data_IF_724149520662
#
_entry.id   IF_724149520662
#
_cell.length_a   1.000
_cell.length_b   1.000
_cell.length_c   1.000
_cell.angle_alpha   90.00
_cell.angle_beta   90.00
_cell.angle_gamma   90.00
#
_symmetry.space_group_name_H-M   'P 1'
#
loop_
_entity.id
_entity.type
_entity.pdbx_description
1 polymer ?
#
# COMPACT_ATOMS: atom_id res chain seq x y z
N UNK A 1 36.61 5.00 -31.42
CA UNK A 1 36.45 5.30 -30.09
C UNK A 1 35.29 4.81 -30.06
N UNK A 2 34.49 4.29 -29.24
CA UNK A 2 33.06 3.70 -29.13
C UNK A 2 32.14 4.87 -28.44
N UNK A 3 31.16 5.24 -29.34
CA UNK A 3 29.83 6.12 -29.04
C UNK A 3 29.80 6.35 -27.62
N UNK A 4 30.36 7.48 -26.94
CA UNK A 4 30.04 7.42 -25.61
C UNK A 4 28.20 7.70 -25.12
N UNK A 5 28.10 6.91 -24.39
CA UNK A 5 26.13 7.04 -23.91
C UNK A 5 25.83 7.18 -23.19
N UNK A 6 24.48 8.22 -23.03
CA UNK A 6 23.83 8.31 -21.86
C UNK A 6 22.75 7.37 -21.47
N UNK A 7 22.94 6.99 -20.06
CA UNK A 7 21.94 6.01 -19.71
C UNK A 7 20.80 6.64 -18.62
N UNK A 8 19.72 5.57 -18.47
CA UNK A 8 19.06 5.57 -16.99
C UNK A 8 19.09 4.13 -16.83
N UNK A 9 18.79 4.24 -15.22
CA UNK A 9 18.89 2.23 -14.96
C UNK A 9 17.91 2.92 -13.94
N UNK A 10 16.50 2.34 -14.37
CA UNK A 10 15.49 2.17 -13.24
C UNK A 10 15.62 0.62 -12.37
N UNK A 11 15.41 1.00 -10.83
CA UNK A 11 15.78 0.11 -10.06
C UNK A 11 14.13 -0.06 -9.20
N UNK A 12 13.95 -0.98 -9.20
CA UNK A 12 12.83 -1.76 -8.47
C UNK A 12 13.28 -2.72 -7.17
N UNK A 13 13.22 -2.64 -5.67
CA UNK A 13 13.83 -2.80 -4.51
C UNK A 13 12.21 -3.84 -4.10
N UNK A 14 12.13 -4.76 -3.94
CA UNK A 14 11.20 -5.55 -2.77
C UNK A 14 11.18 -5.20 -1.82
N UNK A 15 9.95 -5.39 -0.90
CA UNK A 15 9.64 -5.78 0.48
C UNK A 15 11.07 -6.20 1.09
N UNK A 16 11.68 -6.27 2.30
CA UNK A 16 12.63 -7.03 2.72
C UNK A 16 13.87 -6.89 1.91
N UNK A 17 14.38 -6.17 1.17
CA UNK A 17 15.68 -5.13 0.26
C UNK A 17 16.26 -4.75 1.57
N UNK A 18 17.65 -5.12 1.56
CA UNK A 18 18.37 -4.88 2.78
C UNK A 18 19.29 -3.57 2.36
N UNK A 19 18.79 -2.65 3.40
CA UNK A 19 19.61 -1.85 3.35
C UNK A 19 21.20 -1.56 3.68
N UNK A 20 22.36 -1.19 2.74
CA UNK A 20 23.45 -1.34 3.44
C UNK A 20 24.02 0.17 4.45
N UNK A 21 23.70 1.34 3.43
CA UNK A 21 23.59 2.34 4.48
C UNK A 21 23.18 2.55 5.99
N UNK A 22 21.93 2.57 5.67
CA UNK A 22 20.68 3.00 6.85
C UNK A 22 20.71 2.07 7.91
N UNK A 23 21.26 0.44 6.96
CA UNK A 23 20.67 -0.31 8.43
C UNK A 23 19.27 -0.83 7.95
N UNK A 24 19.16 -2.18 8.41
CA UNK A 24 17.69 -2.81 8.39
C UNK A 24 17.47 -3.57 6.76
N UNK A 25 16.00 -3.24 6.38
CA UNK A 25 15.16 -3.20 4.99
C UNK A 25 13.86 -2.62 4.69
N UNK A 26 13.77 -2.39 3.67
CA UNK A 26 12.56 -1.72 3.13
C UNK A 26 11.52 -2.10 3.61
N UNK A 27 10.62 -1.83 4.00
CA UNK A 27 9.76 -1.84 4.37
C UNK A 27 8.07 -2.02 3.00
N UNK A 28 7.48 -1.18 2.58
CA UNK A 28 7.14 -1.83 1.30
C UNK A 28 7.58 -1.48 -0.15
N UNK A 29 9.17 -1.49 0.43
CA UNK A 29 9.96 -1.95 -1.36
C UNK A 29 10.27 -0.02 -1.49
N UNK A 30 11.27 -0.32 -2.59
CA UNK A 30 11.65 1.13 -3.27
C UNK A 30 11.65 1.19 -4.98
N UNK A 31 11.10 2.20 -5.17
CA UNK A 31 11.09 2.46 -6.68
C UNK A 31 12.13 3.82 -6.98
N UNK A 32 13.43 3.71 -7.94
CA UNK A 32 14.37 4.67 -7.99
C UNK A 32 14.71 4.66 -9.34
N UNK A 33 15.76 5.73 -9.85
CA UNK A 33 16.59 5.62 -10.44
C UNK A 33 17.57 6.78 -10.88
N UNK A 34 18.63 5.98 -11.17
CA UNK A 34 20.23 6.39 -11.85
C UNK A 34 20.36 7.17 -13.20
N UNK A 35 21.26 8.11 -13.54
CA UNK A 35 21.37 7.94 -14.46
C UNK A 35 22.96 7.87 -14.63
N UNK A 36 23.44 7.53 -16.16
CA UNK A 36 24.37 7.45 -16.10
C UNK A 36 24.97 8.36 -17.04
N UNK A 37 26.50 9.33 -17.23
CA UNK A 37 26.52 10.55 -17.94
C UNK A 37 27.62 9.40 -19.58
N UNK A 38 28.44 10.26 -20.43
CA UNK A 38 29.32 10.03 -21.24
C UNK A 38 30.04 9.42 -20.42
N UNK A 39 30.63 9.92 -19.16
CA UNK A 39 32.09 9.21 -18.52
C UNK A 39 31.79 8.23 -17.73
N UNK A 40 30.80 7.88 -17.90
CA UNK A 40 30.74 6.86 -16.53
C UNK A 40 30.00 6.99 -15.50
N UNK A 41 29.87 8.93 -15.24
CA UNK A 41 29.35 9.12 -13.69
C UNK A 41 27.84 8.71 -13.80
N UNK A 42 28.01 8.41 -12.71
CA UNK A 42 26.15 7.54 -11.87
C UNK A 42 26.04 9.35 -11.04
N UNK A 43 24.15 9.10 -10.82
CA UNK A 43 23.88 9.76 -10.06
C UNK A 43 22.70 9.13 -9.95
N UNK A 44 22.71 9.10 -8.27
CA UNK A 44 20.93 8.20 -7.45
C UNK A 44 19.93 9.40 -7.48
N UNK A 45 19.16 8.75 -7.92
CA UNK A 45 17.74 9.22 -7.64
C UNK A 45 16.36 9.20 -6.90
N UNK A 46 16.14 9.02 -5.52
CA UNK A 46 15.14 8.50 -5.46
C UNK A 46 14.39 9.20 -4.34
N UNK A 47 12.93 9.23 -4.18
CA UNK A 47 12.24 10.15 -3.14
C UNK A 47 12.18 9.31 -1.60
N UNK A 48 11.84 9.82 -0.62
CA UNK A 48 11.68 8.60 0.59
C UNK A 48 11.48 10.20 1.52
N UNK A 49 10.35 9.45 2.68
CA UNK A 49 10.21 10.65 3.90
C UNK A 49 11.62 11.09 4.78
N UNK A 50 11.40 12.17 5.26
CA UNK A 50 12.67 11.98 5.78
C UNK A 50 12.75 11.27 7.12
N UNK A 51 11.61 11.03 8.06
CA UNK A 51 11.82 10.34 8.91
C UNK A 51 11.77 8.62 8.45
N UNK A 52 12.45 8.42 8.33
CA UNK A 52 12.88 6.52 7.86
C UNK A 52 11.63 5.51 8.40
N UNK A 53 10.57 5.22 7.32
CA UNK A 53 9.60 4.48 8.06
C UNK A 53 8.38 4.72 8.37
N UNK A 54 8.23 6.42 8.23
CA UNK A 54 7.11 6.91 7.92
C UNK A 54 5.96 7.23 6.94
N UNK A 55 4.72 6.24 7.15
CA UNK A 55 3.91 6.61 5.83
C UNK A 55 3.68 7.79 5.31
N UNK A 56 3.43 9.08 6.10
CA UNK A 56 2.97 10.19 5.51
C UNK A 56 4.31 11.50 6.55
N UNK A 57 4.70 12.32 5.64
CA UNK A 57 5.67 13.71 5.98
C UNK A 57 6.08 14.45 4.98
N UNK A 58 7.15 15.08 5.49
CA UNK A 58 8.24 15.76 4.60
C UNK A 58 9.17 14.54 3.79
N UNK A 59 8.78 15.28 2.58
CA UNK A 59 9.16 14.09 1.33
C UNK A 59 10.93 14.75 1.45
N UNK A 60 11.81 13.88 1.19
CA UNK A 60 13.29 14.41 0.81
C UNK A 60 13.80 13.43 -0.78
N UNK A 61 14.45 13.90 -1.35
CA UNK A 61 15.28 13.62 -2.39
C UNK A 61 16.19 12.77 -1.89
N UNK A 62 16.71 11.17 -1.65
CA UNK A 62 17.84 10.86 -1.46
C UNK A 62 18.97 10.30 -2.83
N UNK A 63 20.00 10.90 -3.03
CA UNK A 63 21.25 10.66 -3.92
C UNK A 63 21.89 9.61 -3.90
N UNK A 64 21.60 8.44 -2.71
CA UNK A 64 22.79 7.23 -1.98
C UNK A 64 21.84 5.79 -2.54
N UNK A 65 20.31 6.40 -2.94
CA UNK A 65 19.68 4.67 -3.26
C UNK A 65 20.42 4.07 -3.94
N UNK A 66 20.79 3.93 -4.80
CA UNK A 66 21.55 3.09 -5.93
C UNK A 66 22.71 1.96 -4.67
N UNK A 67 23.17 2.99 -4.01
CA UNK A 67 24.46 2.46 -2.58
C UNK A 67 23.86 1.92 -1.39
N UNK A 68 22.65 2.17 -1.03
CA UNK A 68 21.94 1.96 0.10
C UNK A 68 21.00 0.48 -0.49
N UNK A 69 20.63 0.49 -1.37
CA UNK A 69 19.59 -1.16 -1.48
C UNK A 69 20.63 -1.74 -2.12
N UNK A 70 20.77 -3.10 -1.17
CA UNK A 70 21.55 -4.41 -1.93
C UNK A 70 20.69 -5.14 -2.74
N UNK A 71 21.03 -5.19 -3.98
CA UNK A 71 20.43 -6.50 -5.07
C UNK A 71 19.02 -6.19 -4.88
N UNK A 72 18.63 -4.99 -5.62
CA UNK A 72 16.93 -4.86 -6.12
C UNK A 72 16.22 -5.78 -7.10
N UNK A 73 15.54 -6.26 -6.78
CA UNK A 73 14.95 -7.63 -7.08
C UNK A 73 14.60 -7.43 -8.68
N UNK A 74 14.79 -6.24 -9.61
CA UNK A 74 14.94 -5.50 -11.10
C UNK A 74 15.56 -4.36 -11.10
N UNK A 75 16.20 -4.17 -12.28
CA UNK A 75 16.68 -2.91 -12.75
C UNK A 75 16.56 -3.30 -14.33
N UNK A 76 16.13 -2.14 -14.82
CA UNK A 76 16.22 -2.41 -16.54
C UNK A 76 17.34 -0.86 -16.79
N UNK A 77 18.30 -1.29 -17.55
CA UNK A 77 19.14 0.24 -17.90
C UNK A 77 18.62 0.12 -19.53
N UNK A 78 18.11 1.40 -19.93
CA UNK A 78 17.79 2.20 -20.99
C UNK A 78 18.95 3.44 -21.74
N UNK A 79 19.72 3.06 -22.97
CA UNK A 79 20.55 4.21 -23.27
C UNK A 79 19.22 5.20 -23.82
N UNK A 80 19.88 6.53 -23.34
CA UNK A 80 19.11 7.61 -23.39
C UNK A 80 19.32 8.94 -24.65
N UNK A 81 18.98 9.79 -24.98
CA UNK A 81 18.91 11.07 -25.27
C UNK A 81 20.10 11.55 -24.63
N UNK A 82 20.93 12.58 -25.09
CA UNK A 82 21.76 13.91 -23.83
C UNK A 82 20.07 14.72 -23.71
N UNK A 83 18.84 15.52 -24.07
CA UNK A 83 18.46 15.97 -23.25
C UNK A 83 17.58 15.34 -22.43
N UNK A 84 16.76 13.69 -22.59
CA UNK A 84 16.54 12.94 -22.25
C UNK A 84 17.00 13.18 -20.38
N UNK A 85 18.81 12.92 -20.68
CA UNK A 85 19.60 13.01 -19.37
C UNK A 85 19.42 14.00 -18.47
N UNK A 86 19.52 15.32 -19.33
CA UNK A 86 19.25 16.48 -18.99
C UNK A 86 18.03 16.61 -18.43
N UNK A 87 17.20 16.44 -18.83
CA UNK A 87 15.34 16.71 -17.83
C UNK A 87 15.21 15.29 -16.48
N UNK A 88 16.09 14.31 -16.73
CA UNK A 88 16.18 13.58 -15.96
C UNK A 88 16.85 14.23 -14.75
N UNK A 89 18.00 14.53 -15.12
CA UNK A 89 18.89 15.63 -13.93
C UNK A 89 18.17 16.59 -13.11
N UNK A 90 17.89 17.33 -14.15
CA UNK A 90 16.97 18.37 -13.45
C UNK A 90 15.47 18.09 -12.90
N UNK A 91 14.87 17.79 -13.12
CA UNK A 91 13.91 16.49 -12.58
C UNK A 91 14.07 16.37 -10.99
N UNK A 92 14.84 15.41 -11.41
CA UNK A 92 15.44 14.83 -10.63
C UNK A 92 16.12 15.69 -9.50
N UNK A 93 16.99 17.07 -9.42
CA UNK A 93 17.18 17.95 -8.82
C UNK A 93 16.52 18.95 -7.92
N UNK A 94 15.41 19.39 -8.50
CA UNK A 94 14.68 20.32 -8.19
C UNK A 94 13.30 19.31 -8.69
N UNK A 95 12.61 18.70 -8.42
CA UNK A 95 10.95 18.17 -8.35
C UNK A 95 10.17 19.12 -8.19
N UNK A 96 10.04 20.05 -7.27
CA UNK A 96 9.44 21.01 -6.81
C UNK A 96 9.06 22.13 -8.01
N UNK A 97 10.07 22.55 -8.09
CA UNK A 97 10.29 23.37 -9.55
C UNK A 97 9.15 22.89 -10.85
N UNK A 98 8.54 21.72 -10.91
CA UNK A 98 8.08 21.07 -12.12
C UNK A 98 6.99 20.68 -11.21
N UNK A 99 6.41 21.09 -10.38
CA UNK A 99 4.95 20.76 -9.74
C UNK A 99 4.98 19.32 -8.99
N UNK A 100 5.94 18.56 -8.65
CA UNK A 100 5.96 17.41 -7.78
C UNK A 100 5.84 18.12 -6.56
N UNK A 101 4.35 16.84 -5.91
CA UNK A 101 4.52 17.52 -4.08
C UNK A 101 6.00 17.16 -3.42
N UNK A 102 6.53 17.71 -3.07
CA UNK A 102 7.61 17.68 -1.76
C UNK A 102 7.03 16.75 -0.82
N UNK A 103 5.71 16.67 -0.59
CA UNK A 103 5.39 15.69 0.70
C UNK A 103 4.65 14.66 0.41
N UNK A 104 5.58 13.46 0.64
CA UNK A 104 5.55 11.85 0.89
C UNK A 104 4.21 12.27 1.54
N UNK A 105 3.10 10.95 0.88
CA UNK A 105 2.08 10.70 1.39
C UNK A 105 2.09 9.22 0.66
N UNK A 106 2.01 8.25 1.30
CA UNK A 106 2.20 6.87 0.95
C UNK A 106 1.36 6.21 -0.40
N UNK A 107 0.45 6.96 -0.65
CA UNK A 107 -0.17 6.27 -2.14
C UNK A 107 -0.76 7.34 -2.92
N UNK A 108 -0.44 8.75 -2.34
CA UNK A 108 -1.12 9.59 -3.54
C UNK A 108 0.32 10.09 -4.02
N UNK A 109 1.56 10.09 -3.02
CA UNK A 109 2.87 10.87 -3.60
C UNK A 109 4.00 10.50 -3.13
N UNK A 110 4.52 8.91 -3.80
CA UNK A 110 5.55 8.19 -2.97
C UNK A 110 6.78 7.70 -4.41
N UNK A 111 7.58 7.07 -3.70
CA UNK A 111 8.81 6.83 -4.50
C UNK A 111 8.40 6.47 -6.41
N UNK A 112 7.55 5.75 -6.45
CA UNK A 112 7.13 5.61 -7.71
C UNK A 112 6.63 6.37 -8.44
N UNK A 113 5.44 7.66 -7.76
CA UNK A 113 5.07 8.89 -8.67
C UNK A 113 6.23 9.75 -8.83
N UNK A 114 6.68 9.76 -8.22
CA UNK A 114 8.17 10.78 -8.48
C UNK A 114 9.29 10.28 -9.36
N UNK A 115 9.39 8.75 -9.25
CA UNK A 115 10.10 7.99 -10.75
C UNK A 115 9.38 8.07 -12.05
N UNK A 116 8.20 7.89 -11.78
CA UNK A 116 7.06 8.07 -13.19
C UNK A 116 7.00 9.48 -13.36
N UNK A 117 6.86 10.50 -12.61
CA UNK A 117 7.41 11.64 -12.63
C UNK A 117 8.54 12.52 -13.39
N UNK A 118 9.63 11.90 -12.70
CA UNK A 118 11.21 12.27 -14.15
C UNK A 118 10.88 11.77 -15.27
N UNK A 119 10.42 10.52 -14.90
CA UNK A 119 10.59 9.79 -16.54
C UNK A 119 9.84 10.21 -17.78
N UNK A 120 8.22 10.85 -17.23
CA UNK A 120 7.73 11.60 -17.69
C UNK A 120 8.30 12.84 -18.54
N UNK A 121 8.82 13.68 -17.61
CA UNK A 121 9.42 14.69 -17.70
C UNK A 121 10.33 14.51 -18.81
N UNK A 122 10.77 13.52 -18.99
CA UNK A 122 11.77 13.47 -19.75
C UNK A 122 11.46 12.36 -21.06
N UNK A 123 9.86 12.77 -21.32
CA UNK A 123 9.44 12.20 -22.70
C UNK A 123 9.69 10.32 -22.71
N UNK A 124 9.91 9.85 -21.73
CA UNK A 124 9.92 8.52 -21.58
C UNK A 124 8.94 8.17 -20.69
N UNK A 125 8.17 7.55 -21.23
CA UNK A 125 6.67 6.86 -21.24
C UNK A 125 6.58 4.84 -21.69
N UNK A 126 5.41 4.46 -20.04
CA UNK A 126 5.13 3.39 -20.58
C UNK A 126 3.86 3.31 -21.72
N UNK A 127 3.76 2.20 -22.07
CA UNK A 127 2.52 1.73 -23.13
C UNK A 127 1.06 2.24 -22.35
N UNK A 128 0.52 3.26 -22.77
CA UNK A 128 -0.94 3.38 -22.08
C UNK A 128 -1.50 1.96 -22.47
N UNK A 129 -2.48 1.51 -21.71
CA UNK A 129 -3.02 0.09 -21.59
C UNK A 129 -4.41 0.36 -20.85
N UNK A 130 -5.85 0.26 -21.10
CA UNK A 130 -7.19 -0.43 -20.61
C UNK A 130 -7.11 -1.61 -20.56
N UNK A 131 -7.49 -2.37 -19.42
CA UNK A 131 -7.72 -3.56 -19.04
C UNK A 131 -8.73 -3.84 -18.70
N UNK A 132 -9.56 -4.52 -20.37
CA UNK A 132 -11.02 -4.24 -20.00
C UNK A 132 -11.15 -5.81 -19.32
N UNK A 133 -12.50 -6.15 -18.89
CA UNK A 133 -13.10 -7.68 -18.51
C UNK A 133 -13.41 -8.21 -19.49
N UNK A 134 -12.68 -9.61 -19.86
CA UNK A 134 -13.21 -10.34 -20.57
C UNK A 134 -14.52 -11.11 -20.79
N UNK A 135 -15.24 -11.14 -21.85
CA UNK A 135 -16.64 -11.75 -21.62
C UNK A 135 -16.00 -13.59 -21.05
N UNK A 136 -14.81 -13.88 -21.01
CA UNK A 136 -14.16 -15.63 -20.79
C UNK A 136 -14.00 -16.17 -19.65
N UNK A 137 -14.61 -15.29 -18.39
CA UNK A 137 -14.26 -15.97 -17.32
C UNK A 137 -13.60 -14.92 -16.53
N UNK A 138 -13.33 -15.59 -15.20
CA UNK A 138 -11.63 -15.00 -14.34
C UNK A 138 -10.28 -15.19 -15.24
N UNK A 139 -9.82 -14.11 -14.98
CA UNK A 139 -8.10 -14.16 -16.08
C UNK A 139 -8.68 -13.76 -17.37
N UNK A 140 -9.98 -13.72 -18.46
CA UNK A 140 -9.43 -13.08 -19.19
C UNK A 140 -9.55 -11.64 -19.36
N UNK A 141 -8.75 -10.90 -19.82
CA UNK A 141 -8.45 -9.81 -19.89
C UNK A 141 -7.88 -8.91 -20.88
N UNK A 142 -8.54 -8.23 -21.22
CA UNK A 142 -8.73 -7.67 -22.76
C UNK A 142 -7.64 -6.69 -22.75
N UNK A 143 -6.10 -6.45 -23.24
CA UNK A 143 -5.49 -4.90 -23.14
C UNK A 143 -6.05 -4.14 -24.49
N UNK A 144 -6.54 -2.87 -24.06
CA UNK A 144 -6.70 -2.25 -25.04
C UNK A 144 -5.76 -0.84 -24.86
N UNK A 145 -5.40 -0.65 -26.22
CA UNK A 145 -4.55 0.89 -25.97
C UNK A 145 -4.94 2.09 -25.47
N UNK A 146 -4.59 2.92 -24.85
CA UNK A 146 -5.36 3.70 -23.81
C UNK A 146 -4.97 5.27 -24.60
N UNK A 147 -5.50 6.32 -24.75
CA UNK A 147 -5.22 7.93 -24.53
C UNK A 147 -4.78 8.21 -23.62
N UNK A 148 -5.13 7.97 -22.02
CA UNK A 148 -5.00 8.17 -20.75
C UNK A 148 -4.28 7.59 -19.77
N UNK A 149 -3.52 8.23 -18.64
CA UNK A 149 -3.29 6.85 -18.05
C UNK A 149 -3.62 6.64 -16.69
N UNK A 150 -3.65 5.91 -16.93
CA UNK A 150 -4.76 4.86 -15.64
C UNK A 150 -4.06 5.06 -14.22
N UNK A 151 -3.28 5.96 -14.02
CA UNK A 151 -2.72 6.20 -12.76
C UNK A 151 -3.55 5.33 -11.48
N UNK A 152 -4.34 4.43 -11.66
CA UNK A 152 -5.07 4.08 -10.48
C UNK A 152 -5.22 3.05 -9.87
N UNK A 153 -4.51 1.56 -10.40
CA UNK A 153 -4.24 0.70 -9.88
C UNK A 153 -2.63 -0.33 -9.70
N UNK A 154 -1.92 0.13 -9.88
CA UNK A 154 0.00 -0.17 -9.55
C UNK A 154 0.37 0.78 -9.08
N UNK A 155 -0.24 2.19 -8.47
CA UNK A 155 0.90 2.62 -8.05
C UNK A 155 1.55 2.45 -6.75
N UNK A 156 1.12 1.79 -5.82
CA UNK A 156 1.32 1.16 -4.41
C UNK A 156 2.37 0.49 -4.32
N UNK A 157 3.12 -0.39 -5.38
CA UNK A 157 4.11 -1.02 -4.83
C UNK A 157 5.07 -1.64 -6.29
N UNK A 158 6.44 -1.08 -5.89
CA UNK A 158 7.69 -0.80 -6.82
C UNK A 158 7.33 -2.19 -7.42
N UNK A 159 7.05 -3.66 -6.75
CA UNK A 159 7.24 -4.81 -7.80
C UNK A 159 5.95 -4.99 -8.59
N UNK A 160 4.97 -4.47 -8.61
CA UNK A 160 3.70 -3.99 -9.78
C UNK A 160 4.23 -3.45 -10.62
N UNK A 161 4.95 -2.50 -10.40
CA UNK A 161 5.77 -1.38 -11.32
C UNK A 161 6.59 -2.56 -13.11
N UNK A 162 6.79 -3.44 -12.23
CA UNK A 162 7.89 -4.23 -13.27
C UNK A 162 7.52 -4.16 -14.94
N UNK A 163 5.97 -4.48 -14.78
CA UNK A 163 5.51 -4.83 -15.98
C UNK A 163 5.13 -3.61 -17.05
N UNK A 164 4.47 -2.14 -15.83
CA UNK A 164 4.97 -0.98 -16.98
C UNK A 164 6.48 -0.68 -17.37
N UNK A 165 7.33 -0.71 -16.42
CA UNK A 165 8.96 -0.13 -16.87
C UNK A 165 8.97 -1.01 -17.81
N UNK A 166 9.09 -2.56 -17.90
CA UNK A 166 9.47 -3.90 -19.28
C UNK A 166 8.58 -3.13 -20.24
N UNK A 167 7.35 -2.19 -20.09
CA UNK A 167 6.26 -1.70 -21.61
C UNK A 167 6.71 -0.34 -22.11
N UNK A 168 8.22 0.14 -21.57
CA UNK A 168 8.85 1.35 -22.10
C UNK A 168 9.15 0.85 -23.12
N UNK A 169 9.32 1.46 -24.27
CA UNK A 169 9.91 1.27 -25.28
C UNK A 169 11.00 2.05 -25.23
N UNK A 170 12.25 1.45 -25.33
CA UNK A 170 13.53 1.69 -26.00
C UNK A 170 13.58 2.93 -26.27
N UNK A 171 14.42 4.64 -25.44
CA UNK A 171 14.65 5.96 -26.60
C UNK A 171 15.41 5.81 -27.20
N UNK A 172 16.36 5.14 -27.24
CA UNK A 172 17.53 4.00 -28.36
C UNK A 172 16.97 2.82 -28.49
N UNK A 173 16.52 2.55 -29.93
CA UNK A 173 16.62 0.98 -30.12
C UNK A 173 17.69 0.01 -30.36
N UNK A 174 17.59 -1.31 -30.15
CA UNK A 174 19.01 -2.24 -30.17
C UNK A 174 20.55 -1.29 -29.85
N UNK A 175 20.19 -0.62 -28.80
CA UNK A 175 21.25 -0.32 -27.81
C UNK A 175 21.60 -1.52 -27.10
N UNK A 176 23.30 -1.68 -27.59
CA UNK A 176 23.91 -2.71 -26.43
C UNK A 176 24.09 -2.16 -25.06
N UNK A 177 23.19 -1.16 -24.63
CA UNK A 177 23.51 -0.42 -23.05
C UNK A 177 21.97 -1.23 -22.57
N UNK A 178 21.09 -1.33 -23.91
CA UNK A 178 19.36 -1.57 -23.19
C UNK A 178 19.66 -3.01 -22.43
N UNK A 179 19.37 -2.87 -21.42
CA UNK A 179 19.65 -4.24 -20.66
C UNK A 179 18.40 -4.81 -18.99
N UNK A 180 18.39 -5.48 -18.93
CA UNK A 180 17.29 -5.95 -17.80
C UNK A 180 18.27 -6.81 -16.78
N UNK A 181 18.05 -6.63 -15.46
CA UNK A 181 18.51 -7.45 -14.57
C UNK A 181 17.39 -8.10 -13.60
N UNK A 182 16.94 -9.20 -13.45
CA UNK A 182 16.47 -9.63 -11.88
C UNK A 182 16.83 -10.62 -10.88
N UNK A 183 16.91 -10.12 -9.88
CA UNK A 183 17.43 -10.88 -8.86
C UNK A 183 16.51 -11.97 -7.86
N UNK A 184 16.91 -12.62 -7.10
CA UNK A 184 15.94 -13.45 -6.52
C UNK A 184 14.96 -12.75 -5.34
N UNK A 185 14.02 -12.97 -5.34
CA UNK A 185 12.81 -12.42 -4.05
C UNK A 185 13.95 -12.73 -2.48
N UNK A 186 13.79 -11.57 -1.61
CA UNK A 186 14.46 -11.78 -0.43
C UNK A 186 13.68 -12.97 0.19
N UNK A 187 14.89 -13.69 0.82
CA UNK A 187 14.45 -14.99 1.77
C UNK A 187 14.09 -15.29 2.95
N UNK A 188 14.42 -13.70 4.16
CA UNK A 188 14.18 -13.31 5.21
C UNK A 188 13.40 -12.57 5.35
N UNK A 189 12.39 -12.59 4.92
CA UNK A 189 10.96 -11.54 5.52
C UNK A 189 9.92 -11.55 6.39
N UNK A 190 10.47 -10.83 7.44
CA UNK A 190 9.94 -10.83 8.39
C UNK A 190 7.84 -11.06 8.31
N UNK A 191 7.56 -11.18 9.28
CA UNK A 191 5.62 -11.33 8.84
C UNK A 191 5.07 -10.94 8.68
N UNK A 192 5.81 -9.66 8.84
CA UNK A 192 5.24 -7.85 8.41
C UNK A 192 5.65 -7.91 7.39
N UNK A 193 6.92 -8.04 6.72
CA UNK A 193 7.23 -7.78 5.36
C UNK A 193 6.73 -9.42 4.53
N UNK A 194 6.40 -10.22 4.79
CA UNK A 194 5.61 -10.94 4.40
C UNK A 194 4.14 -10.87 3.80
N UNK A 195 3.84 -9.83 4.98
CA UNK A 195 2.73 -9.45 4.44
C UNK A 195 2.80 -8.41 3.30
N UNK A 196 3.05 -7.80 3.16
CA UNK A 196 3.88 -6.68 2.08
C UNK A 196 4.52 -7.46 0.96
N UNK A 197 5.08 -8.81 0.77
CA UNK A 197 6.36 -8.51 -0.66
C UNK A 197 5.29 -9.61 -1.70
N UNK A 198 4.59 -10.26 -1.28
CA UNK A 198 4.22 -11.10 -2.96
C UNK A 198 2.69 -11.54 -2.86
N UNK A 199 1.88 -11.86 -1.74
CA UNK A 199 0.67 -11.94 -1.52
C UNK A 199 -0.07 -11.34 -0.84
N UNK A 200 -1.46 -11.42 -1.10
CA UNK A 200 -2.63 -10.90 0.08
C UNK A 200 -2.78 -9.21 -0.25
N UNK A 201 -3.68 -9.01 -1.04
CA UNK A 201 -4.79 -8.25 -0.80
C UNK A 201 -5.72 -9.39 0.25
N UNK A 202 -6.45 -8.20 0.52
CA UNK A 202 -7.98 -8.57 1.76
C UNK A 202 -8.58 -9.63 0.94
N UNK A 203 -8.76 -9.98 -0.47
CA UNK A 203 -9.32 -11.28 -0.97
C UNK A 203 -8.68 -12.13 -0.84
N UNK A 204 -7.64 -12.24 -0.62
CA UNK A 204 -6.65 -13.44 -1.25
C UNK A 204 -6.97 -14.43 0.07
N UNK A 205 -7.19 -15.89 -0.48
CA UNK A 205 -7.57 -16.67 0.53
C UNK A 205 -6.37 -17.11 2.27
N UNK A 206 -4.79 -16.57 1.76
CA UNK A 206 -4.01 -16.66 2.37
C UNK A 206 -3.55 -15.70 3.47
N UNK A 207 -4.49 -14.24 2.95
CA UNK A 207 -4.38 -13.23 4.26
C UNK A 207 -4.99 -13.34 5.75
N UNK A 208 -4.31 -13.08 6.49
CA UNK A 208 -4.82 -13.16 7.83
C UNK A 208 -6.23 -12.58 8.21
N UNK A 209 -6.55 -11.63 7.46
CA UNK A 209 -7.94 -10.91 7.61
C UNK A 209 -9.18 -11.43 6.46
N UNK A 210 -8.77 -12.46 6.06
CA UNK A 210 -9.72 -12.39 4.70
C UNK A 210 -10.70 -12.87 5.20
N UNK A 211 -10.60 -14.43 6.46
CA UNK A 211 -12.10 -14.35 7.11
C UNK A 211 -13.05 -12.77 7.64
N UNK A 212 -12.24 -11.78 7.66
CA UNK A 212 -13.23 -11.42 7.93
C UNK A 212 -13.45 -10.15 6.78
N UNK A 213 -12.75 -10.06 6.06
CA UNK A 213 -13.05 -9.84 4.33
C UNK A 213 -14.03 -10.39 4.07
N UNK A 214 -14.44 -11.08 3.46
CA UNK A 214 -15.56 -12.35 3.39
C UNK A 214 -16.52 -12.23 4.20
N UNK A 215 -16.89 -11.95 5.43
CA UNK A 215 -17.46 -11.46 6.39
C UNK A 215 -18.47 -10.14 6.17
N UNK A 216 -16.89 -8.45 5.54
CA UNK A 216 -17.93 -7.58 5.54
C UNK A 216 -18.61 -7.29 3.85
N UNK A 217 -17.77 -8.66 2.89
CA UNK A 217 -18.48 -8.68 1.85
C UNK A 217 -20.17 -9.31 1.75
N UNK A 218 -20.26 -10.08 2.52
CA UNK A 218 -21.48 -10.80 2.87
C UNK A 218 -22.59 -9.47 3.64
N UNK A 219 -21.59 -9.11 4.82
CA UNK A 219 -23.05 -7.88 4.79
C UNK A 219 -22.89 -6.82 4.10
N UNK A 220 -22.24 -6.29 3.15
CA UNK A 220 -22.46 -5.34 1.84
C UNK A 220 -23.46 -5.94 1.18
N UNK A 221 -23.26 -7.01 0.98
CA UNK A 221 -24.40 -8.27 -0.03
C UNK A 221 -25.55 -7.81 0.98
N UNK A 222 -25.84 -8.22 1.74
CA UNK A 222 -27.15 -8.04 2.59
C UNK A 222 -27.83 -6.53 2.37
N UNK A 223 -26.73 -5.91 2.73
CA UNK A 223 -27.43 -3.87 2.56
C UNK A 223 -27.68 -3.86 1.23
N UNK A 224 -27.32 -4.02 0.29
CA UNK A 224 -27.45 -3.92 -0.95
C UNK A 224 -28.78 -4.51 -1.38
N UNK A 225 -29.06 -5.98 -1.13
CA UNK A 225 -30.21 -6.44 -1.36
C UNK A 225 -31.11 -5.69 -0.72
N UNK A 226 -31.00 -5.19 0.91
CA UNK A 226 -32.33 -4.31 1.39
C UNK A 226 -32.13 -3.37 0.69
N UNK A 227 -31.45 -2.40 0.03
CA UNK A 227 -31.82 -0.78 -0.67
C UNK A 227 -31.83 -1.13 -2.07
N UNK A 228 -31.88 -2.48 -2.48
CA UNK A 228 -32.20 -2.98 -4.16
C UNK A 228 -30.99 -2.43 -5.20
N UNK A 229 -29.55 -2.27 -4.54
CA UNK A 229 -28.42 -1.48 -4.97
C UNK A 229 -28.30 -2.90 -5.60
N UNK A 230 -27.67 -3.25 -6.95
CA UNK A 230 -27.01 -4.30 -7.74
C UNK A 230 -25.89 -4.42 -7.69
N UNK A 231 -25.28 -5.47 -6.71
CA UNK A 231 -23.45 -5.94 -6.95
C UNK A 231 -22.74 -5.46 -7.60
N UNK A 232 -21.50 -4.48 -7.48
CA UNK A 232 -20.82 -4.14 -8.20
C UNK A 232 -19.09 -4.59 -7.59
N UNK A 233 -18.32 -4.02 -8.06
CA UNK A 233 -16.94 -3.79 -8.24
C UNK A 233 -16.47 -2.98 -6.79
N UNK A 234 -17.45 -1.89 -6.42
CA UNK A 234 -17.30 -1.09 -5.39
C UNK A 234 -17.59 -1.81 -4.27
N UNK A 235 -18.23 -3.02 -4.06
CA UNK A 235 -18.44 -3.72 -2.86
C UNK A 235 -17.39 -3.87 -2.46
N UNK A 236 -16.18 -4.43 -3.26
CA UNK A 236 -14.88 -5.00 -2.30
C UNK A 236 -14.30 -3.70 -1.92
N UNK A 237 -14.06 -2.51 -2.19
CA UNK A 237 -13.35 -1.67 -1.57
C UNK A 237 -14.26 -1.03 -0.50
N UNK A 238 -15.39 -0.87 -0.36
CA UNK A 238 -16.41 -1.27 0.85
C UNK A 238 -16.07 -1.73 1.73
N UNK A 239 -16.37 -3.30 1.84
CA UNK A 239 -15.87 -4.36 2.50
C UNK A 239 -14.40 -4.07 2.63
N UNK A 240 -13.03 -3.86 1.75
CA UNK A 240 -11.86 -3.39 2.39
C UNK A 240 -12.21 -2.69 3.32
N UNK A 241 -12.26 -1.56 3.18
CA UNK A 241 -12.22 -0.30 4.64
C UNK A 241 -13.04 -0.92 5.77
N UNK A 242 -14.15 -1.73 5.67
CA UNK A 242 -15.03 -1.99 6.32
C UNK A 242 -13.82 -2.75 7.40
N UNK A 243 -13.43 -3.80 6.94
CA UNK A 243 -12.31 -5.08 7.27
C UNK A 243 -11.41 -3.74 8.23
N UNK A 244 -10.64 -2.94 7.94
CA UNK A 244 -9.29 -2.29 7.80
C UNK A 244 -9.89 -1.20 9.35
N UNK A 245 -11.10 -0.87 9.37
CA UNK A 245 -11.77 0.02 10.19
C UNK A 245 -12.06 -1.53 11.13
N UNK A 246 -12.80 -2.43 11.18
CA UNK A 246 -12.88 -3.59 12.28
C UNK A 246 -11.86 -3.87 12.69
N UNK A 247 -10.63 -4.25 12.53
CA UNK A 247 -9.31 -4.89 12.63
C UNK A 247 -8.91 -3.34 13.37
N UNK A 248 -8.81 -2.25 13.27
CA UNK A 248 -8.37 -1.39 13.97
C UNK A 248 -8.77 -0.99 15.21
N UNK A 249 -9.88 -1.22 15.69
CA UNK A 249 -11.01 -1.43 16.65
C UNK A 249 -10.83 -2.86 17.42
N UNK A 250 -10.13 -3.59 17.01
CA UNK A 250 -10.08 -4.94 17.70
C UNK A 250 -11.00 -5.77 17.87
N UNK A 251 -11.72 -5.83 16.43
CA UNK A 251 -12.62 -6.70 16.51
C UNK A 251 -11.74 -8.19 16.06
N UNK A 252 -13.07 -8.98 16.29
CA UNK A 252 -12.32 -10.59 15.58
C UNK A 252 -13.09 -10.88 14.62
N UNK A 253 -14.37 -10.64 14.07
CA UNK A 253 -15.38 -10.46 13.12
C UNK A 253 -16.22 -9.40 12.45
N UNK A 254 -16.78 -9.55 11.74
CA UNK A 254 -18.13 -8.58 11.25
C UNK A 254 -19.20 -9.66 10.48
N UNK A 255 -20.04 -9.28 11.61
CA UNK A 255 -21.28 -10.31 11.80
C UNK A 255 -22.80 -9.18 10.70
N UNK A 256 -22.30 -8.08 11.12
CA UNK A 256 -23.45 -6.98 10.28
C UNK A 256 -23.01 -6.11 9.60
N UNK A 257 -23.33 -5.22 8.85
CA UNK A 257 -22.84 -4.28 8.51
C UNK A 257 -23.80 -3.39 7.96
N UNK A 258 -24.01 -1.81 8.57
CA UNK A 258 -25.12 -0.94 8.32
C UNK A 258 -24.69 0.14 8.22
N UNK A 259 -25.92 0.75 7.40
CA UNK A 259 -25.86 2.48 7.04
C UNK A 259 -26.85 3.26 8.68
N UNK A 260 -25.38 4.58 8.85
CA UNK A 260 -26.31 5.47 9.64
C UNK A 260 -27.77 6.17 8.88
N UNK A 261 -28.49 6.86 9.79
CA UNK A 261 -29.82 7.44 8.93
C UNK A 261 -30.13 7.96 7.52
N UNK A 262 -28.73 8.55 7.79
CA UNK A 262 -28.56 9.78 6.93
C UNK A 262 -27.42 9.36 5.42
N UNK A 263 -26.97 7.90 6.05
CA UNK A 263 -26.09 6.88 4.88
C UNK A 263 -24.94 7.50 4.83
N UNK A 264 -24.30 8.46 5.95
CA UNK A 264 -23.47 9.47 5.57
C UNK A 264 -21.93 8.58 6.28
N UNK A 265 -22.36 7.72 6.92
CA UNK A 265 -21.57 6.24 7.49
C UNK A 265 -21.98 5.02 7.44
N UNK A 266 -21.31 4.21 7.69
CA UNK A 266 -21.15 2.86 7.39
C UNK A 266 -20.84 2.05 8.94
N UNK A 267 -21.09 0.85 9.75
CA UNK A 267 -20.76 0.57 10.41
C UNK A 267 -20.78 -1.14 10.21
N UNK A 268 -19.63 -1.84 10.51
CA UNK A 268 -19.20 -3.03 10.64
C UNK A 268 -19.41 -3.18 12.38
N UNK A 269 -20.30 -4.34 12.36
CA UNK A 269 -20.96 -4.79 13.91
C UNK A 269 -20.88 -6.28 13.83
N UNK A 270 -20.02 -6.82 15.09
CA UNK A 270 -19.71 -7.93 15.83
C UNK A 270 -20.59 -8.40 16.84
N UNK A 271 -20.89 -9.68 16.97
CA UNK A 271 -22.12 -9.84 17.95
C UNK A 271 -23.28 -9.93 17.64
N UNK A 272 -24.13 -10.09 18.15
CA UNK A 272 -25.81 -9.91 18.02
C UNK A 272 -26.44 -8.78 18.41
N UNK A 273 -26.82 -8.35 16.89
CA UNK A 273 -27.95 -7.05 17.53
C UNK A 273 -28.88 -7.27 18.29
N UNK A 274 -29.70 -8.18 18.40
CA UNK A 274 -30.92 -8.70 19.65
C UNK A 274 -30.29 -9.01 21.29
N UNK A 275 -29.25 -8.98 21.34
CA UNK A 275 -28.50 -8.93 22.69
C UNK A 275 -29.16 -7.69 23.45
N UNK A 276 -29.92 -8.07 24.59
CA UNK A 276 -30.75 -7.32 25.67
C UNK A 276 -29.74 -6.65 26.62
N UNK A 277 -28.22 -6.63 26.79
CA UNK A 277 -27.58 -5.96 27.28
C UNK A 277 -26.45 -5.62 26.65
N UNK A 278 -26.53 -5.31 25.35
CA UNK A 278 -25.84 -4.43 24.31
C UNK A 278 -24.08 -4.97 24.84
N UNK A 279 -23.53 -5.53 25.97
CA UNK A 279 -22.35 -5.26 26.77
C UNK A 279 -21.52 -6.36 25.52
N UNK A 280 -21.83 -6.96 24.62
CA UNK A 280 -20.80 -8.34 24.14
C UNK A 280 -20.97 -7.05 22.57
N UNK A 281 -21.54 -6.35 22.07
CA UNK A 281 -21.46 -5.15 20.53
C UNK A 281 -19.66 -4.45 20.69
N UNK A 282 -19.05 -4.89 19.68
CA UNK A 282 -17.93 -3.93 19.13
C UNK A 282 -18.50 -3.56 17.85
N UNK A 283 -18.04 -1.95 17.63
CA UNK A 283 -18.00 -1.72 16.30
C UNK A 283 -17.12 -0.13 15.75
N UNK A 284 -16.51 -0.55 14.80
CA UNK A 284 -16.31 -0.15 14.00
C UNK A 284 -17.28 1.01 12.78
N UNK A 285 -16.66 2.21 12.26
CA UNK A 285 -17.00 2.74 10.99
C UNK A 285 -16.04 3.17 10.30
N UNK A 286 -16.92 3.85 9.19
CA UNK A 286 -16.23 4.21 7.74
C UNK A 286 -16.83 5.22 7.15
N UNK A 287 -16.50 6.69 7.05
CA UNK A 287 -17.51 7.46 5.66
C UNK A 287 -17.66 6.45 4.80
N UNK A 288 -18.69 6.72 4.19
CA UNK A 288 -19.54 5.51 2.99
C UNK A 288 -18.74 5.72 2.09
N UNK A 289 -19.10 7.34 1.44
CA UNK A 289 -18.48 7.65 0.42
C UNK A 289 -17.08 7.16 0.10
N UNK A 290 -16.27 7.95 1.20
CA UNK A 290 -14.83 7.50 0.86
C UNK A 290 -14.43 6.27 1.09
N UNK A 291 -15.04 5.60 2.03
CA UNK A 291 -15.12 3.55 1.43
C UNK A 291 -14.97 2.75 0.41
N UNK A 292 -16.34 3.58 -0.41
CA UNK A 292 -16.65 3.14 -1.36
C UNK A 292 -15.49 3.55 -2.74
N UNK A 293 -14.58 4.81 -2.60
CA UNK A 293 -13.88 5.17 -3.40
C UNK A 293 -12.33 4.71 -2.97
N UNK A 294 -12.22 4.15 -1.85
CA UNK A 294 -11.05 3.65 -1.55
C UNK A 294 -10.28 2.17 -2.03
N UNK A 295 -9.62 1.74 -2.78
CA UNK A 295 -9.50 1.12 -3.86
C UNK A 295 -9.08 -0.36 -2.88
N UNK A 296 -9.47 -1.84 -2.83
CA UNK A 296 -8.96 -2.83 -2.21
C UNK A 296 -7.45 -3.29 -1.64
N UNK A 297 -6.82 -2.23 -2.99
CA UNK A 297 -5.13 -2.40 -2.32
C UNK A 297 -4.66 -1.30 -1.12
N UNK A 298 -5.62 -0.28 -1.21
CA UNK A 298 -5.22 0.66 -0.43
C UNK A 298 -5.65 0.09 1.17
N UNK A 299 -6.86 -0.17 1.34
CA UNK A 299 -7.19 -1.02 2.68
C UNK A 299 -6.23 -2.02 3.01
N UNK A 300 -5.80 -2.82 2.06
CA UNK A 300 -4.99 -4.10 2.00
C UNK A 300 -3.91 -3.98 2.71
N UNK A 301 -2.79 -2.50 2.30
CA UNK A 301 -2.08 -2.10 2.50
C UNK A 301 -2.16 -1.12 4.13
N UNK A 302 -3.15 -0.59 4.57
CA UNK A 302 -3.55 0.00 5.33
C UNK A 302 -3.50 -1.23 6.94
N UNK A 303 -3.83 -2.16 5.85
CA UNK A 303 -3.88 -3.66 7.37
C UNK A 303 -2.95 -3.71 8.16
N UNK A 304 -1.97 -3.71 8.35
CA UNK A 304 -0.96 -4.02 9.07
C UNK A 304 -1.19 -2.66 10.51
N UNK A 305 -1.03 -1.67 10.12
CA UNK A 305 -1.00 -0.50 11.01
C UNK A 305 -2.22 -0.77 11.75
N UNK A 306 -3.70 -1.35 11.28
CA UNK A 306 -4.59 -1.58 11.79
C UNK A 306 -5.05 -2.57 12.79
N UNK A 307 -3.86 -3.88 12.40
CA UNK A 307 -3.96 -4.86 13.53
C UNK A 307 -2.86 -4.43 15.00
N UNK A 308 -1.54 -3.99 14.25
CA UNK A 308 -0.99 -3.33 15.80
C UNK A 308 -1.97 -2.09 16.46
N UNK A 309 -2.82 -1.22 16.17
CA UNK A 309 -3.63 -0.90 16.75
C UNK A 309 -4.58 -1.50 17.72
N UNK A 310 -5.50 -2.62 16.64
CA UNK A 310 -6.41 -3.61 17.36
C UNK A 310 -5.75 -4.21 18.44
N UNK A 311 -4.56 -4.71 18.36
CA UNK A 311 -3.41 -5.55 19.49
C UNK A 311 -3.59 -4.61 20.42
N UNK A 312 -2.68 -3.17 20.23
CA UNK A 312 -2.43 -2.31 21.78
C UNK A 312 -3.93 -2.04 22.30
N UNK A 313 -5.15 -1.80 21.30
CA UNK A 313 -6.56 -1.80 22.14
C UNK A 313 -6.36 -2.76 22.88
N UNK A 314 -6.89 -3.71 22.69
CA UNK A 314 -7.10 -5.18 23.37
C UNK A 314 -6.42 -5.48 24.57
N UNK A 315 -5.10 -5.06 24.45
CA UNK A 315 -3.96 -5.28 25.71
C UNK A 315 -4.35 -4.35 26.73
N UNK A 316 -4.71 -3.08 26.29
CA UNK A 316 -4.96 -1.79 27.23
C UNK A 316 -5.77 -2.21 28.05
N UNK A 317 -7.06 -2.95 27.16
CA UNK A 317 -8.23 -3.12 27.82
C UNK A 317 -8.48 -4.41 29.07
N UNK A 318 -7.77 -5.16 28.65
CA UNK A 318 -7.57 -6.38 29.46
C UNK A 318 -6.59 -6.22 30.54
N UNK A 319 -5.49 -5.21 30.48
CA UNK A 319 -4.42 -4.64 31.71
C UNK A 319 -5.53 -4.38 32.97
N UNK A 320 -6.63 -3.28 32.19
CA UNK A 320 -7.68 -2.42 32.89
C UNK A 320 -8.66 -3.19 33.59
N UNK A 321 -8.94 -4.11 32.75
CA UNK A 321 -10.21 -5.23 33.81
C UNK A 321 -9.42 -5.85 34.86
N UNK A 322 -8.05 -6.49 34.44
CA UNK A 322 -7.68 -7.13 35.55
C UNK A 322 -6.95 -6.20 36.69
N UNK A 323 -7.16 -4.54 36.35
CA UNK A 323 -6.81 -3.99 37.93
C UNK A 323 -8.15 -3.65 38.52
N UNK A 324 -9.14 -3.38 37.46
CA UNK A 324 -10.48 -3.69 38.27
C UNK A 324 -10.86 -5.06 39.17
N UNK A 325 -10.52 -5.90 38.46
CA UNK A 325 -11.13 -7.01 39.18
C UNK A 325 -10.42 -7.01 40.76
N UNK A 326 -8.72 -6.47 40.48
CA UNK A 326 -8.12 -6.87 41.63
C UNK A 326 -8.82 -5.41 42.84
N UNK A 327 -9.05 -4.32 42.54
CA UNK A 327 -9.50 -3.87 43.46
C UNK A 327 -10.77 -4.01 43.79
N UNK A 328 -12.11 -4.68 43.14
CA UNK A 328 -13.06 -5.33 43.59
C UNK A 328 -12.81 -6.09 44.71
N UNK A 329 -12.09 -7.32 44.44
CA UNK A 329 -11.83 -8.19 45.60
C UNK A 329 -11.44 -7.84 46.77
N UNK A 330 -9.84 -6.25 46.46
CA UNK A 330 -9.68 -6.12 47.89
C UNK A 330 -10.40 -5.09 48.24
N UNK A 331 -11.40 -4.19 47.88
CA UNK A 331 -12.96 -3.57 48.36
C UNK A 331 -13.35 -4.50 49.23
N UNK A 332 -13.61 -5.99 48.25
CA UNK A 332 -14.82 -7.03 49.03
C UNK A 332 -13.98 -7.14 50.71
N UNK A 333 -13.32 -7.80 50.51
CA UNK A 333 -12.57 -7.92 51.43
C UNK A 333 -12.25 -7.74 52.55
N UNK A 334 -12.58 -5.71 52.79
CA UNK A 334 -12.41 -5.19 53.85
C UNK A 334 -13.65 -4.84 54.40
N UNK A 335 -14.79 -5.34 53.57
CA UNK A 335 -16.40 -5.37 54.43
C UNK A 335 -16.85 -5.65 55.80
N UNK A 336 -16.62 -5.08 56.97
CA UNK A 336 -17.02 -5.74 58.34
C UNK A 336 -18.16 -6.09 58.60
N UNK A 337 -18.68 -7.55 59.08
CA UNK A 337 -19.54 -8.47 59.20
C UNK A 337 -20.37 -7.38 59.98
N UNK A 338 -21.31 -7.44 59.97
CA UNK A 338 -22.29 -7.09 60.63
C UNK A 338 -22.91 -8.49 61.38
N UNK A 339 -22.78 -8.40 62.43
CA UNK A 339 -23.40 -9.56 63.10
C UNK A 339 -24.90 -9.08 63.70
N UNK A 340 -26.07 -9.51 62.84
CA UNK A 340 -27.10 -9.57 63.36
C UNK A 340 -27.83 -10.31 64.69
N UNK A 341 -28.10 -9.52 65.76
CA UNK A 341 -28.39 -9.90 66.80
C UNK A 341 -29.66 -10.56 67.03
#
# INVERSE_FOLDING_TARGET
>A
MPERKYAVTIYVAAPGTPLLLDGGTSLPGHMYFSTEDATGNKRSFGFAPIEHGSASGPGRRYDSDVDNYSKPVYARTMEITKDQFDRLNEFGHDAGKFGFNMQYQDVRNNCVDFTWAALNHAGIHREKHIVLPGSGGPGSEVRVRAPVDVSGKNALRPTHNIEDIQSIENPVPHSPVNTEKRNPMPKDQSPMQWLLSDKHRLDQPAHPANGMFRQAMDGVAKLNAEHGVAPSPRDSRFAGSLTVAATAEGMRGIDHVMLSDDASRAFAVEGNLQSVHGLDRKMAWVETMQALETPLDRSSAAWPQAEEQGRALVQQQEQQQQQQAQQEVAQASKAPFMSLS
#
